data_IF_764405614027
#
_entry.id   IF_764405614027
#
_cell.length_a   1.000
_cell.length_b   1.000
_cell.length_c   1.000
_cell.angle_alpha   90.00
_cell.angle_beta   90.00
_cell.angle_gamma   90.00
#
_symmetry.space_group_name_H-M   'P 1'
#
loop_
_entity.id
_entity.type
_entity.pdbx_description
1 polymer ?
#
# COMPACT_ATOMS: atom_id res chain seq x y z
N UNK A 1 21.70 -18.18 -34.52
CA UNK A 1 21.48 -18.74 -33.41
C UNK A 1 21.77 -17.75 -32.15
N UNK A 2 22.84 -17.20 -32.13
CA UNK A 2 23.29 -16.39 -30.94
C UNK A 2 22.78 -15.27 -30.89
N UNK A 3 22.17 -14.11 -31.86
CA UNK A 3 22.07 -12.97 -31.58
C UNK A 3 20.48 -12.89 -30.95
N UNK A 4 19.52 -13.33 -31.19
CA UNK A 4 18.22 -13.59 -30.14
C UNK A 4 18.18 -13.92 -28.63
N UNK A 5 19.46 -14.94 -28.02
CA UNK A 5 19.79 -15.02 -26.58
C UNK A 5 20.23 -13.19 -26.36
N UNK A 6 20.85 -12.31 -26.63
CA UNK A 6 21.38 -11.18 -26.81
C UNK A 6 20.25 -9.83 -26.79
N UNK A 7 19.26 -10.14 -27.43
CA UNK A 7 18.23 -9.55 -27.73
C UNK A 7 17.41 -9.44 -26.38
N UNK A 8 17.21 -10.58 -26.11
CA UNK A 8 15.84 -11.26 -25.35
C UNK A 8 16.26 -10.31 -23.42
N UNK A 9 17.64 -10.85 -23.55
CA UNK A 9 18.23 -10.23 -21.91
C UNK A 9 17.89 -8.34 -21.53
N UNK A 10 17.76 -7.99 -23.16
CA UNK A 10 17.27 -6.19 -22.89
C UNK A 10 16.00 -6.11 -22.76
N UNK A 11 15.24 -7.15 -23.27
CA UNK A 11 13.64 -6.72 -23.02
C UNK A 11 13.38 -7.17 -21.85
N UNK A 12 14.12 -8.03 -20.57
CA UNK A 12 13.58 -8.36 -19.71
C UNK A 12 14.90 -7.45 -18.76
N UNK A 13 15.79 -6.36 -19.12
CA UNK A 13 16.09 -5.43 -18.50
C UNK A 13 15.07 -3.99 -18.98
N UNK A 14 14.02 -4.10 -18.93
CA UNK A 14 13.09 -3.16 -19.68
C UNK A 14 13.04 -2.34 -18.10
N UNK A 15 13.22 -1.03 -17.99
CA UNK A 15 12.85 0.05 -17.12
C UNK A 15 12.70 -1.01 -15.35
N UNK A 16 13.90 -1.09 -14.66
CA UNK A 16 14.14 -0.56 -13.14
C UNK A 16 13.41 0.69 -13.02
N UNK A 17 12.08 0.74 -13.32
CA UNK A 17 11.46 1.58 -12.45
C UNK A 17 11.68 1.23 -10.91
N UNK A 18 12.56 0.86 -10.19
CA UNK A 18 12.91 1.37 -8.81
C UNK A 18 11.82 0.40 -8.81
N UNK A 19 11.75 -0.81 -8.08
CA UNK A 19 12.07 -1.62 -6.68
C UNK A 19 12.83 -1.46 -5.87
N UNK A 20 12.63 0.05 -5.39
CA UNK A 20 12.56 0.69 -4.53
C UNK A 20 11.83 -0.23 -3.35
N UNK A 21 11.93 -1.11 -3.10
CA UNK A 21 11.87 -1.32 -1.37
C UNK A 21 12.10 0.15 -0.77
N UNK A 22 11.64 1.07 -1.11
CA UNK A 22 11.46 1.95 -0.13
C UNK A 22 10.77 1.32 0.96
N UNK A 23 11.00 1.74 1.80
CA UNK A 23 11.16 1.81 3.43
C UNK A 23 9.74 2.56 3.20
N UNK A 24 8.79 2.65 2.74
CA UNK A 24 7.72 3.82 2.98
C UNK A 24 7.48 3.76 4.09
N UNK A 25 8.32 4.84 5.01
CA UNK A 25 7.99 4.89 6.73
C UNK A 25 6.91 5.08 6.65
N UNK A 26 5.84 3.67 7.53
CA UNK A 26 4.45 4.34 7.71
C UNK A 26 4.27 5.15 9.08
N UNK A 27 2.82 5.83 8.15
CA UNK A 27 2.60 7.32 8.78
C UNK A 27 2.59 6.82 10.40
N UNK A 28 3.28 6.70 11.84
CA UNK A 28 3.03 6.75 12.87
C UNK A 28 1.77 7.15 13.78
N UNK A 29 0.63 6.64 13.23
CA UNK A 29 -0.53 7.23 13.77
C UNK A 29 -1.10 6.96 15.03
N UNK A 30 -0.99 8.03 16.50
CA UNK A 30 -1.43 7.31 18.00
C UNK A 30 -3.15 7.09 17.60
N UNK A 31 -3.21 5.97 18.70
CA UNK A 31 -4.51 5.18 18.67
C UNK A 31 -5.16 6.38 19.30
N UNK A 32 -4.79 7.87 20.25
CA UNK A 32 -5.26 8.98 20.69
C UNK A 32 -6.17 9.92 19.23
N UNK A 33 -5.30 9.74 18.76
CA UNK A 33 -5.65 10.35 16.73
C UNK A 33 -6.79 9.62 16.22
N UNK A 34 -6.50 8.22 16.48
CA UNK A 34 -7.59 7.57 15.59
C UNK A 34 -8.84 7.79 16.67
N UNK A 35 -8.96 7.69 17.97
CA UNK A 35 -10.09 7.93 18.55
C UNK A 35 -10.96 8.84 18.53
N UNK A 36 -9.87 10.15 18.53
CA UNK A 36 -9.99 11.90 17.99
C UNK A 36 -11.35 12.06 17.12
N UNK A 37 -10.28 11.70 15.94
CA UNK A 37 -11.54 11.06 14.00
C UNK A 37 -12.41 11.01 14.15
N UNK A 38 -12.58 9.06 15.04
CA UNK A 38 -13.93 8.41 14.64
C UNK A 38 -14.48 8.69 15.90
N UNK A 39 -14.72 9.55 16.36
CA UNK A 39 -15.58 9.69 17.75
C UNK A 39 -15.55 8.45 18.52
N UNK A 40 -14.41 7.87 19.07
CA UNK A 40 -13.84 6.61 19.60
C UNK A 40 -14.53 5.84 18.91
N UNK A 41 -14.44 5.12 17.75
CA UNK A 41 -15.09 4.24 17.09
C UNK A 41 -16.91 4.48 17.06
N UNK A 42 -17.59 5.57 16.99
CA UNK A 42 -19.08 5.42 17.53
C UNK A 42 -19.85 4.56 15.99
N UNK A 43 -20.66 4.06 15.89
CA UNK A 43 -21.23 3.52 15.13
C UNK A 43 -21.95 4.35 14.10
N UNK A 44 -22.71 5.79 14.57
CA UNK A 44 -22.56 7.03 14.15
C UNK A 44 -21.71 7.60 12.62
N UNK A 45 -20.33 6.97 13.09
CA UNK A 45 -19.19 7.46 12.03
C UNK A 45 -19.22 6.23 11.23
N UNK A 46 -19.30 5.05 11.23
CA UNK A 46 -19.22 3.91 11.14
C UNK A 46 -19.82 3.41 8.94
N UNK A 47 -18.80 3.19 8.31
CA UNK A 47 -19.34 3.77 6.77
C UNK A 47 -19.28 2.52 6.70
N UNK A 48 -19.22 1.36 6.92
CA UNK A 48 -19.55 -0.26 6.89
C UNK A 48 -18.42 -1.37 7.31
N UNK A 49 -18.77 -2.56 6.89
CA UNK A 49 -18.10 -3.82 8.09
C UNK A 49 -18.10 -4.69 6.12
N UNK A 50 -16.98 -5.55 6.70
CA UNK A 50 -16.59 -6.84 5.59
C UNK A 50 -15.56 -7.58 5.98
N UNK A 51 -15.36 -8.22 5.25
CA UNK A 51 -14.36 -9.45 5.73
C UNK A 51 -12.61 -9.28 6.56
N UNK A 52 -12.58 -8.21 6.34
CA UNK A 52 -11.71 -6.84 7.19
C UNK A 52 -11.63 -6.12 8.12
N UNK A 53 -12.83 -5.94 8.51
CA UNK A 53 -13.32 -5.35 9.52
C UNK A 53 -14.18 -4.46 9.36
N UNK A 54 -14.00 -3.13 10.45
CA UNK A 54 -14.83 -1.69 9.98
C UNK A 54 -14.20 -0.77 9.60
N UNK A 55 -14.98 0.18 8.79
CA UNK A 55 -14.14 1.54 8.49
C UNK A 55 -15.01 2.37 8.49
N UNK A 56 -14.91 3.58 9.24
CA UNK A 56 -14.91 4.39 10.14
C UNK A 56 -14.86 6.15 8.97
N UNK A 57 -15.49 6.73 8.99
CA UNK A 57 -15.05 7.89 8.39
C UNK A 57 -13.87 8.96 9.00
#
# INVERSE_FOLDING_TARGET
RLRYNQEISLLYMGNPSSHESGDQELAQISLKVLRDATANFCDANKLGQGGYGHVYK
#
